data_IF_867908171050
#
_entry.id   IF_867908171050
#
_cell.length_a   1.000
_cell.length_b   1.000
_cell.length_c   1.000
_cell.angle_alpha   90.00
_cell.angle_beta   90.00
_cell.angle_gamma   90.00
#
_symmetry.space_group_name_H-M   'P 1'
#
loop_
_entity.id
_entity.type
_entity.pdbx_description
1 polymer ?
#
# COMPACT_ATOMS: atom_id res chain seq x y z
N UNK A 1 -28.98 51.28 -3.06
CA UNK A 1 -28.83 50.29 -3.20
C UNK A 1 -27.94 50.45 -1.86
N UNK A 2 -28.48 49.33 -1.27
CA UNK A 2 -27.88 49.68 0.49
C UNK A 2 -26.63 48.49 0.63
N UNK A 3 -25.67 49.21 1.54
CA UNK A 3 -24.44 48.26 1.54
C UNK A 3 -24.48 47.52 3.04
N UNK A 4 -25.17 46.50 3.10
CA UNK A 4 -25.22 45.65 4.41
C UNK A 4 -23.29 44.97 4.93
N UNK A 5 -23.57 45.88 5.69
CA UNK A 5 -22.70 45.78 6.75
C UNK A 5 -22.51 44.40 7.74
N UNK A 6 -21.63 43.21 7.17
CA UNK A 6 -21.54 41.80 7.73
C UNK A 6 -20.80 42.10 9.13
N UNK A 7 -21.83 42.06 10.17
CA UNK A 7 -20.97 41.82 11.10
C UNK A 7 -20.62 40.09 11.58
N UNK A 8 -19.15 40.47 11.73
CA UNK A 8 -18.39 39.18 12.11
C UNK A 8 -18.38 39.04 13.74
N UNK A 9 -18.79 37.46 13.94
CA UNK A 9 -18.51 36.53 15.36
C UNK A 9 -18.08 36.62 15.81
N UNK A 10 -17.41 36.89 17.25
CA UNK A 10 -16.21 37.01 18.28
C UNK A 10 -16.70 35.67 18.75
N UNK A 11 -16.14 34.49 18.59
CA UNK A 11 -16.06 33.59 19.54
C UNK A 11 -15.14 33.34 20.32
N UNK A 12 -15.84 33.00 22.38
CA UNK A 12 -14.72 33.25 23.26
C UNK A 12 -14.16 31.57 22.71
N UNK A 13 -12.96 31.62 23.23
CA UNK A 13 -12.18 30.34 23.74
C UNK A 13 -12.59 30.22 25.00
N UNK A 14 -12.86 29.07 25.29
CA UNK A 14 -12.84 28.51 26.97
C UNK A 14 -12.87 26.86 26.87
N UNK A 15 -11.63 26.64 27.14
CA UNK A 15 -11.65 25.19 27.76
C UNK A 15 -10.32 24.44 27.17
N UNK A 16 -8.96 24.46 27.66
CA UNK A 16 -8.20 23.64 27.09
C UNK A 16 -8.62 22.57 27.94
N UNK A 17 -8.77 21.37 28.03
CA UNK A 17 -9.07 20.61 29.00
C UNK A 17 -7.67 19.66 28.63
N UNK A 18 -6.66 19.31 29.49
CA UNK A 18 -5.22 18.26 29.46
C UNK A 18 -5.77 16.84 29.40
N UNK A 19 -6.16 15.48 28.59
CA UNK A 19 -5.93 14.66 28.63
C UNK A 19 -4.50 13.73 28.44
N UNK A 20 -4.36 13.89 29.60
CA UNK A 20 -3.00 12.83 29.80
C UNK A 20 -3.19 10.95 29.18
N UNK A 21 -2.31 10.68 28.27
CA UNK A 21 -2.61 9.56 27.35
C UNK A 21 -1.44 8.71 28.10
N UNK A 22 -1.57 7.94 29.39
CA UNK A 22 -0.63 7.06 29.69
C UNK A 22 0.14 6.24 29.27
N UNK A 23 1.46 6.46 28.39
CA UNK A 23 2.71 5.12 28.08
C UNK A 23 1.74 3.87 28.01
N UNK A 24 2.31 3.29 27.05
CA UNK A 24 1.64 2.01 26.86
C UNK A 24 3.13 1.48 26.09
N UNK A 25 4.06 1.17 26.29
CA UNK A 25 4.48 0.24 26.09
C UNK A 25 4.51 -1.56 26.07
N UNK A 26 4.75 -2.47 24.62
CA UNK A 26 4.45 -4.10 24.60
C UNK A 26 3.54 -3.79 23.86
N UNK A 27 3.29 -4.57 22.95
CA UNK A 27 3.23 -5.82 22.37
C UNK A 27 4.10 -5.65 21.00
N UNK A 28 5.14 -5.85 20.44
CA UNK A 28 5.08 -6.38 19.26
C UNK A 28 5.25 -7.69 19.66
N UNK A 29 4.43 -8.36 19.16
CA UNK A 29 4.63 -9.68 18.90
C UNK A 29 4.64 -10.17 17.37
N UNK A 30 5.67 -11.16 16.55
CA UNK A 30 6.05 -11.50 15.83
C UNK A 30 5.05 -11.65 14.14
N UNK A 31 5.46 -10.93 13.24
CA UNK A 31 5.09 -11.03 11.86
C UNK A 31 6.02 -12.32 11.17
N UNK A 32 5.29 -13.77 11.40
CA UNK A 32 6.23 -14.59 10.74
C UNK A 32 5.64 -14.28 9.09
N UNK A 33 7.09 -14.61 8.47
CA UNK A 33 6.46 -14.49 6.99
C UNK A 33 6.46 -16.16 6.63
N UNK A 34 5.13 -16.44 5.22
CA UNK A 34 4.68 -17.19 5.43
C UNK A 34 5.35 -18.36 4.36
N UNK A 35 5.61 -19.70 5.15
CA UNK A 35 6.19 -20.87 4.67
C UNK A 35 5.61 -20.81 3.11
N UNK A 36 6.61 -21.36 1.89
CA UNK A 36 5.97 -21.63 0.96
C UNK A 36 5.13 -23.57 1.00
N UNK A 37 3.80 -23.53 1.19
CA UNK A 37 3.39 -24.70 1.17
C UNK A 37 3.58 -25.56 -0.24
N UNK A 38 3.50 -26.45 -0.09
CA UNK A 38 3.93 -27.71 -1.17
C UNK A 38 2.53 -27.94 -1.64
N UNK A 39 2.36 -28.23 -2.95
CA UNK A 39 0.90 -28.79 -3.49
C UNK A 39 1.63 -29.83 -4.71
N UNK A 40 1.66 -31.17 -4.24
CA UNK A 40 1.62 -32.06 -5.13
C UNK A 40 0.46 -32.49 -5.33
N UNK A 41 -0.22 -32.94 -6.78
CA UNK A 41 -0.98 -33.85 -7.59
C UNK A 41 -0.37 -34.20 -8.96
N UNK A 42 -0.27 -35.70 -9.10
CA UNK A 42 0.47 -36.66 -9.58
C UNK A 42 -0.75 -37.01 -10.78
N UNK A 43 -0.30 -36.59 -12.01
CA UNK A 43 0.48 -38.11 -12.80
C UNK A 43 -0.06 -38.01 -14.35
N UNK A 44 1.56 -38.30 -15.25
CA UNK A 44 1.45 -39.33 -15.99
C UNK A 44 2.69 -38.91 -16.87
N UNK A 45 3.45 -40.29 -16.13
CA UNK A 45 4.65 -40.80 -17.39
C UNK A 45 5.10 -40.58 -18.41
N UNK A 46 6.55 -40.45 -18.58
CA UNK A 46 7.39 -41.60 -19.33
C UNK A 46 8.65 -41.16 -19.38
N UNK A 47 9.42 -41.86 -18.61
CA UNK A 47 10.54 -42.94 -18.87
C UNK A 47 12.03 -42.12 -19.12
N UNK A 48 13.17 -42.64 -18.47
CA UNK A 48 14.35 -42.96 -18.20
C UNK A 48 15.66 -41.29 -18.27
N UNK A 49 16.29 -41.76 -17.18
CA UNK A 49 17.60 -42.08 -16.94
C UNK A 49 18.29 -41.37 -17.67
N UNK A 50 19.09 -39.94 -16.51
CA UNK A 50 20.46 -39.97 -16.69
C UNK A 50 20.75 -38.46 -15.88
N UNK A 51 21.66 -38.94 -15.05
CA UNK A 51 22.47 -37.69 -14.38
C UNK A 51 23.39 -37.15 -15.87
N UNK A 52 23.42 -36.04 -15.84
CA UNK A 52 24.46 -35.27 -17.02
C UNK A 52 25.10 -33.93 -15.95
N UNK A 53 26.14 -33.99 -15.84
CA UNK A 53 27.31 -33.01 -15.57
C UNK A 53 27.69 -32.42 -16.78
N UNK A 54 27.39 -30.80 -17.32
CA UNK A 54 28.42 -30.04 -18.12
C UNK A 54 28.39 -28.79 -17.84
N UNK A 55 29.56 -27.94 -17.75
CA UNK A 55 31.00 -28.24 -17.38
C UNK A 55 31.50 -26.98 -17.69
N UNK A 56 33.12 -26.76 -17.26
CA UNK A 56 33.98 -25.42 -18.01
C UNK A 56 35.30 -26.41 -17.76
N UNK A 57 36.20 -26.48 -19.38
CA UNK A 57 37.38 -27.37 -19.45
C UNK A 57 38.77 -26.31 -20.06
N UNK A 58 39.63 -26.91 -19.79
CA UNK A 58 40.23 -27.16 -20.45
C UNK A 58 41.62 -26.60 -19.63
N UNK A 59 42.98 -27.43 -20.35
CA UNK A 59 44.26 -27.07 -20.50
C UNK A 59 45.35 -28.39 -19.97
N UNK A 60 46.32 -28.91 -20.38
CA UNK A 60 46.97 -29.42 -21.85
C UNK A 60 47.52 -30.50 -21.17
N UNK A 61 47.74 -31.82 -22.04
CA UNK A 61 48.59 -32.73 -22.47
C UNK A 61 49.62 -33.42 -21.82
N UNK A 62 49.45 -34.74 -21.18
CA UNK A 62 50.86 -35.52 -21.13
C UNK A 62 51.62 -36.07 -20.27
N UNK A 63 51.39 -37.37 -20.23
CA UNK A 63 52.22 -38.63 -19.79
C UNK A 63 52.66 -39.34 -18.72
N UNK A 64 51.95 -40.36 -18.39
CA UNK A 64 52.24 -41.39 -17.57
C UNK A 64 52.84 -41.46 -16.17
N UNK A 65 51.60 -42.16 -15.27
CA UNK A 65 52.82 -43.20 -14.21
C UNK A 65 53.03 -42.89 -12.99
N UNK A 66 52.64 -43.09 -11.64
CA UNK A 66 52.47 -43.50 -10.90
C UNK A 66 51.92 -43.19 -9.74
N UNK A 67 51.17 -44.30 -8.95
CA UNK A 67 50.96 -44.07 -7.39
C UNK A 67 50.80 -42.84 -6.97
N UNK A 68 49.59 -43.18 -6.55
CA UNK A 68 49.38 -41.84 -5.33
C UNK A 68 49.55 -42.32 -4.20
N UNK A 69 50.42 -42.02 -3.18
CA UNK A 69 50.62 -42.29 -1.64
C UNK A 69 49.34 -40.62 -1.51
N UNK A 70 48.42 -42.24 -0.47
CA UNK A 70 47.68 -41.51 0.68
C UNK A 70 48.46 -40.69 1.60
N UNK A 71 48.46 -39.34 1.15
CA UNK A 71 49.09 -38.32 2.45
C UNK A 71 48.02 -37.85 3.15
N UNK A 72 46.96 -37.92 4.02
CA UNK A 72 46.52 -36.86 5.03
C UNK A 72 47.29 -35.81 5.36
N UNK A 73 46.79 -34.50 4.44
CA UNK A 73 47.01 -33.17 4.98
C UNK A 73 45.40 -32.95 5.53
N UNK A 74 46.12 -32.85 6.35
CA UNK A 74 44.68 -31.71 7.81
C UNK A 74 44.65 -30.26 6.76
N UNK A 75 43.94 -29.95 6.29
CA UNK A 75 43.61 -28.48 6.58
C UNK A 75 43.35 -27.60 7.11
N UNK A 76 44.07 -27.16 8.12
CA UNK A 76 43.77 -26.42 9.15
C UNK A 76 44.03 -25.17 8.30
N UNK A 77 42.64 -24.94 7.83
CA UNK A 77 42.38 -23.40 6.87
C UNK A 77 41.40 -23.01 8.44
N UNK A 78 42.04 -22.14 9.32
CA UNK A 78 42.07 -20.97 9.71
C UNK A 78 41.22 -20.12 8.99
N UNK A 79 40.30 -19.83 7.97
CA UNK A 79 39.57 -18.77 7.18
C UNK A 79 39.53 -17.81 8.01
N UNK A 80 40.61 -16.94 7.71
CA UNK A 80 40.89 -15.56 8.45
C UNK A 80 39.76 -14.71 8.41
N UNK A 81 39.54 -14.51 9.69
CA UNK A 81 38.24 -13.32 10.14
C UNK A 81 38.60 -11.72 9.71
N UNK A 82 38.80 -11.63 8.07
CA UNK A 82 39.01 -10.72 7.72
C UNK A 82 37.14 -10.76 6.90
N UNK A 83 36.25 -11.08 8.24
CA UNK A 83 35.10 -11.17 7.50
C UNK A 83 34.90 -9.81 7.19
N UNK A 84 34.15 -9.65 5.81
CA UNK A 84 33.63 -8.83 4.88
C UNK A 84 33.11 -6.99 5.80
N UNK A 85 34.83 -6.58 5.61
CA UNK A 85 34.79 -5.44 6.23
C UNK A 85 33.72 -4.10 5.72
N UNK A 86 33.41 -4.48 4.14
CA UNK A 86 32.55 -3.71 3.48
C UNK A 86 31.01 -3.88 4.04
N UNK A 87 30.74 -4.87 4.35
CA UNK A 87 28.94 -5.20 5.37
C UNK A 87 29.11 -4.61 6.97
N UNK A 88 30.11 -3.90 7.19
CA UNK A 88 29.63 -3.02 8.55
C UNK A 88 28.92 -1.72 8.61
N UNK A 89 27.87 -2.40 9.08
CA UNK A 89 27.04 -1.24 9.34
C UNK A 89 25.49 -1.66 8.50
N UNK A 90 25.68 -2.76 8.09
CA UNK A 90 24.96 -2.91 7.32
C UNK A 90 23.73 -2.93 7.48
N UNK A 91 23.54 -4.10 8.89
CA UNK A 91 22.07 -3.94 10.03
C UNK A 91 21.58 -2.40 10.38
N UNK A 92 22.30 -1.83 10.70
CA UNK A 92 21.95 -0.29 11.00
C UNK A 92 21.32 0.74 9.69
N UNK A 93 21.96 0.11 8.71
CA UNK A 93 21.49 1.16 7.33
C UNK A 93 20.11 0.36 6.72
N UNK A 94 20.04 -0.77 7.30
CA UNK A 94 18.64 -1.65 7.33
C UNK A 94 17.91 -1.00 7.99
N UNK A 95 18.03 -0.67 9.35
CA UNK A 95 17.09 -0.28 10.26
C UNK A 95 16.15 1.37 9.78
N UNK A 96 17.51 2.10 9.32
CA UNK A 96 17.13 3.45 8.83
C UNK A 96 16.44 3.27 7.85
N UNK A 97 16.68 2.88 6.99
CA UNK A 97 15.50 2.21 5.69
C UNK A 97 14.26 2.17 6.08
N UNK A 98 14.11 1.32 6.94
CA UNK A 98 12.65 0.49 7.38
C UNK A 98 12.05 1.98 7.97
N UNK A 99 12.81 2.70 8.83
CA UNK A 99 12.48 3.60 9.40
C UNK A 99 11.74 4.83 8.50
N UNK A 100 12.60 5.10 7.84
CA UNK A 100 12.28 6.32 6.24
C UNK A 100 10.73 5.57 5.57
N UNK A 101 11.02 4.43 5.82
CA UNK A 101 9.83 3.76 4.96
C UNK A 101 8.86 3.63 5.91
N UNK A 102 8.57 3.77 6.74
CA UNK A 102 7.82 3.90 8.17
C UNK A 102 7.25 5.05 7.95
N UNK A 103 7.97 6.28 8.64
CA UNK A 103 7.72 7.48 8.40
C UNK A 103 6.82 8.09 7.23
N UNK A 104 7.44 7.77 5.89
CA UNK A 104 7.22 7.99 4.76
C UNK A 104 5.25 7.45 4.58
N UNK A 105 4.77 6.00 5.02
CA UNK A 105 4.24 5.61 5.23
C UNK A 105 3.37 6.20 5.48
N UNK A 106 3.41 7.05 7.07
CA UNK A 106 2.75 7.83 8.15
C UNK A 106 2.34 8.99 7.27
N UNK A 107 3.19 9.81 6.59
CA UNK A 107 2.66 10.61 5.73
C UNK A 107 1.86 10.58 4.60
N UNK A 108 1.85 9.77 3.91
CA UNK A 108 0.63 9.17 2.67
C UNK A 108 -0.56 9.22 3.61
N UNK A 109 -0.57 8.25 4.45
CA UNK A 109 -1.80 8.15 5.55
C UNK A 109 -2.37 9.42 5.45
N UNK A 110 -1.88 10.13 6.11
CA UNK A 110 -1.91 11.63 6.87
C UNK A 110 -2.87 12.31 5.92
N UNK A 111 -1.79 12.31 4.93
CA UNK A 111 -2.82 13.24 3.63
C UNK A 111 -3.26 12.40 2.64
N UNK A 112 -3.92 11.31 3.27
CA UNK A 112 -5.33 10.28 2.16
C UNK A 112 -5.92 11.03 3.05
N UNK A 113 -6.04 10.58 4.55
CA UNK A 113 -7.16 11.25 5.49
C UNK A 113 -7.15 12.64 5.35
N UNK A 114 -6.76 13.48 4.96
CA UNK A 114 -6.82 14.91 4.87
C UNK A 114 -7.83 15.05 3.42
N UNK A 115 -7.45 14.14 2.31
CA UNK A 115 -7.68 14.01 0.90
C UNK A 115 -9.40 13.64 1.15
N UNK A 116 -8.97 12.33 2.05
CA UNK A 116 -10.73 11.90 2.19
C UNK A 116 -11.63 12.92 2.30
N UNK A 117 -11.34 13.88 3.51
CA UNK A 117 -12.49 14.75 4.68
C UNK A 117 -12.56 15.70 3.33
N UNK A 118 -11.64 16.21 2.82
CA UNK A 118 -11.89 17.33 1.58
C UNK A 118 -12.70 16.99 0.41
N UNK A 119 -12.87 15.48 0.10
CA UNK A 119 -13.27 15.31 -0.97
C UNK A 119 -14.95 14.96 -1.03
N UNK A 120 -14.97 13.92 0.32
CA UNK A 120 -16.68 13.56 0.73
C UNK A 120 -17.09 14.23 1.57
N UNK A 121 -16.56 14.89 2.48
CA UNK A 121 -17.64 15.53 3.74
C UNK A 121 -19.20 15.93 3.09
N UNK A 122 -19.03 16.58 1.78
CA UNK A 122 -20.24 17.15 1.19
C UNK A 122 -20.81 16.08 1.14
N UNK A 123 -20.80 14.64 1.03
CA UNK A 123 -21.51 13.47 0.22
C UNK A 123 -21.24 13.11 1.68
N UNK A 124 -21.19 12.52 2.33
CA UNK A 124 -21.60 11.90 3.81
C UNK A 124 -21.27 12.43 4.88
N UNK A 125 -22.40 11.64 5.85
CA UNK A 125 -22.85 12.06 7.78
C UNK A 125 -21.18 12.26 8.36
N UNK A 126 -21.06 12.43 9.35
CA UNK A 126 -19.66 12.94 9.95
C UNK A 126 -19.27 11.10 10.18
N UNK A 127 -20.50 10.29 10.75
CA UNK A 127 -20.53 8.94 10.80
C UNK A 127 -20.27 7.82 10.21
N UNK A 128 -20.68 7.86 9.26
CA UNK A 128 -20.33 7.21 7.72
C UNK A 128 -18.82 8.05 7.24
N UNK A 129 -18.11 9.37 7.51
CA UNK A 129 -17.11 9.82 7.46
C UNK A 129 -16.05 8.94 8.33
N UNK A 130 -16.24 9.05 9.57
CA UNK A 130 -15.42 8.25 10.93
C UNK A 130 -15.09 6.97 10.38
N UNK A 131 -16.40 5.97 9.84
CA UNK A 131 -16.44 5.26 9.16
C UNK A 131 -15.64 4.58 8.22
N UNK A 132 -15.47 5.64 7.13
CA UNK A 132 -14.29 5.76 5.82
C UNK A 132 -13.10 6.06 6.05
N UNK A 133 -12.78 6.20 7.37
CA UNK A 133 -11.91 6.75 7.50
C UNK A 133 -10.87 5.42 8.61
N UNK A 134 -11.50 4.58 8.92
CA UNK A 134 -11.15 3.43 9.70
C UNK A 134 -11.37 2.65 8.61
N UNK A 135 -12.21 2.54 7.39
CA UNK A 135 -11.74 1.67 6.20
C UNK A 135 -10.75 1.88 5.53
N UNK A 136 -10.06 3.48 5.18
CA UNK A 136 -8.79 3.31 4.75
C UNK A 136 -7.70 2.96 5.44
N UNK A 137 -7.39 2.99 6.89
CA UNK A 137 -6.42 2.42 7.65
C UNK A 137 -6.50 0.80 7.89
N UNK A 138 -7.70 0.03 7.67
CA UNK A 138 -7.74 -1.52 7.14
C UNK A 138 -7.09 -1.64 5.86
N UNK A 139 -7.51 -0.66 4.92
CA UNK A 139 -7.30 -0.89 3.28
C UNK A 139 -5.24 -0.97 3.16
N UNK A 140 -4.62 0.62 4.30
CA UNK A 140 -3.10 0.90 4.08
C UNK A 140 -2.77 -0.46 4.90
N UNK A 141 -3.16 -1.36 5.84
CA UNK A 141 -2.95 -2.48 6.37
C UNK A 141 -3.38 -4.09 5.77
N UNK A 142 -3.93 -4.17 4.57
CA UNK A 142 -4.32 -4.73 3.61
C UNK A 142 -5.55 -5.68 4.64
N UNK A 143 -5.89 -5.80 5.87
CA UNK A 143 -7.32 -5.46 6.45
C UNK A 143 -8.61 -5.85 5.68
N UNK A 144 -8.77 -6.73 4.64
CA UNK A 144 -10.21 -6.67 4.20
C UNK A 144 -11.68 -7.32 4.72
N UNK A 145 -11.14 -8.19 5.63
CA UNK A 145 -12.43 -8.26 6.16
C UNK A 145 -13.16 -7.33 7.71
N UNK A 146 -12.39 -6.55 7.93
CA UNK A 146 -12.78 -5.49 8.67
C UNK A 146 -13.82 -4.41 8.27
N UNK A 147 -14.14 -4.15 7.01
CA UNK A 147 -14.38 -3.42 6.41
C UNK A 147 -15.89 -3.01 6.48
N UNK A 148 -16.27 -1.94 6.65
CA UNK A 148 -18.05 -1.42 6.88
C UNK A 148 -18.22 -0.91 6.07
N UNK A 149 -19.46 -1.40 5.80
CA UNK A 149 -20.23 -0.56 4.39
C UNK A 149 -20.92 0.71 4.93
N UNK A 150 -21.19 2.05 4.37
CA UNK A 150 -21.30 2.71 3.87
C UNK A 150 -22.06 3.64 3.22
N UNK A 151 -22.45 4.68 3.00
CA UNK A 151 -23.75 5.39 2.05
C UNK A 151 -23.59 6.81 2.44
N UNK A 152 -23.17 7.32 0.81
CA UNK A 152 -23.83 8.82 0.47
C UNK A 152 -25.18 9.07 1.11
N UNK A 153 -24.74 10.50 1.38
CA UNK A 153 -26.45 11.14 1.54
C UNK A 153 -27.10 11.10 0.27
N UNK A 154 -28.88 11.15 0.84
CA UNK A 154 -29.67 11.12 -0.60
C UNK A 154 -29.83 11.70 -1.48
N UNK A 155 -29.70 13.50 -0.68
CA UNK A 155 -29.57 14.66 -1.18
C UNK A 155 -28.68 15.03 -2.45
N UNK A 156 -27.34 14.04 -1.74
CA UNK A 156 -25.98 14.67 -2.47
C UNK A 156 -25.57 12.51 -3.22
N UNK A 157 -25.67 12.34 -3.58
CA UNK A 157 -24.84 10.67 -3.52
C UNK A 157 -24.18 10.72 -4.47
N UNK A 158 -23.22 9.93 -4.27
CA UNK A 158 -21.59 9.96 -4.56
C UNK A 158 -22.11 8.97 -5.60
N UNK A 159 -21.47 9.44 -7.08
CA UNK A 159 -21.87 8.75 -8.16
C UNK A 159 -20.42 7.67 -8.60
N UNK A 160 -21.17 6.44 -9.45
CA UNK A 160 -19.63 5.32 -10.05
C UNK A 160 -18.08 6.24 -10.39
N UNK A 161 -18.83 6.94 -11.17
CA UNK A 161 -17.87 7.90 -11.63
C UNK A 161 -16.57 8.15 -10.62
N UNK A 162 -17.39 9.18 -9.75
CA UNK A 162 -17.13 9.50 -7.96
C UNK A 162 -16.00 8.43 -7.48
N UNK A 163 -16.54 7.72 -7.33
CA UNK A 163 -16.56 5.97 -6.55
C UNK A 163 -14.70 5.60 -7.40
N UNK A 164 -14.92 5.98 -8.57
CA UNK A 164 -14.11 5.23 -9.14
C UNK A 164 -12.59 5.80 -9.17
N UNK A 165 -13.00 7.25 -9.68
CA UNK A 165 -11.64 7.91 -9.13
C UNK A 165 -11.24 8.27 -7.78
N UNK A 166 -11.78 8.51 -6.89
CA UNK A 166 -11.83 8.11 -5.34
C UNK A 166 -10.65 7.02 -5.04
N UNK A 167 -11.35 5.70 -5.31
CA UNK A 167 -10.76 4.77 -4.98
C UNK A 167 -9.05 4.90 -6.11
N UNK A 168 -9.21 5.08 -7.33
CA UNK A 168 -7.94 5.21 -7.70
C UNK A 168 -7.24 6.65 -7.37
N UNK A 169 -7.28 7.48 -6.98
CA UNK A 169 -6.66 8.53 -5.86
C UNK A 169 -6.00 8.11 -5.06
N UNK A 170 -6.65 7.04 -4.11
CA UNK A 170 -5.89 6.59 -2.44
C UNK A 170 -5.18 5.46 -3.43
N UNK A 171 -5.38 4.70 -4.13
CA UNK A 171 -4.76 3.42 -4.59
C UNK A 171 -3.60 3.62 -4.85
N UNK A 172 -3.19 4.68 -5.88
CA UNK A 172 -1.97 4.98 -6.28
C UNK A 172 -0.83 5.40 -5.08
N UNK A 173 -1.12 5.92 -4.32
CA UNK A 173 -0.74 6.85 -2.98
C UNK A 173 -0.49 5.73 -2.43
N UNK A 174 -1.61 4.51 -2.04
CA UNK A 174 -0.68 3.50 -1.20
C UNK A 174 -0.09 2.31 -1.87
N UNK A 175 0.31 2.35 -3.21
CA UNK A 175 0.75 1.08 -4.15
C UNK A 175 0.18 0.28 -4.45
N UNK A 176 -1.40 -0.01 -3.88
CA UNK A 176 -2.06 -1.18 -4.12
C UNK A 176 -2.91 -1.71 -5.32
N UNK A 177 -2.83 -2.56 -6.03
CA UNK A 177 -3.42 -2.97 -7.33
C UNK A 177 -4.66 -2.81 -7.19
N UNK A 178 -4.77 -2.38 -9.13
CA UNK A 178 -6.10 -2.26 -9.21
C UNK A 178 -7.40 -3.23 -8.67
N UNK A 179 -6.71 -4.64 -8.69
CA UNK A 179 -8.08 -5.21 -8.17
C UNK A 179 -8.45 -5.23 -6.94
N UNK A 180 -7.42 -4.83 -5.73
CA UNK A 180 -7.83 -4.52 -4.15
C UNK A 180 -8.54 -3.01 -4.48
N UNK A 181 -8.47 -2.15 -5.09
CA UNK A 181 -9.20 -1.38 -5.33
C UNK A 181 -10.71 -1.26 -5.55
N UNK A 182 -10.56 -2.08 -6.46
CA UNK A 182 -11.84 -2.07 -6.79
C UNK A 182 -12.82 -3.35 -5.90
N UNK A 183 -12.17 -4.25 -5.10
CA UNK A 183 -13.00 -4.73 -4.39
C UNK A 183 -13.33 -4.09 -3.12
N UNK A 184 -12.33 -3.08 -2.37
CA UNK A 184 -12.37 -2.19 -1.27
C UNK A 184 -13.62 -1.04 -1.85
N UNK A 185 -13.71 -0.57 -2.95
CA UNK A 185 -14.92 0.16 -2.82
C UNK A 185 -15.91 -0.05 -3.19
N UNK A 186 -16.03 -1.31 -3.83
CA UNK A 186 -17.31 -2.26 -3.84
C UNK A 186 -18.15 -2.65 -2.65
N UNK A 187 -17.04 -2.87 -1.70
CA UNK A 187 -17.46 -3.50 -0.66
C UNK A 187 -17.66 -2.16 0.66
N UNK A 188 -17.30 -1.51 0.54
CA UNK A 188 -17.62 0.00 1.32
C UNK A 188 -18.85 0.46 0.55
N UNK A 189 -18.81 0.65 -0.75
CA UNK A 189 -19.94 1.44 -1.51
C UNK A 189 -20.94 0.28 -1.93
N UNK A 190 -21.58 -0.36 -1.31
CA UNK A 190 -22.63 -1.75 -1.67
C UNK A 190 -23.96 -0.85 -2.88
N UNK A 191 -24.16 -0.16 -2.16
CA UNK A 191 -25.26 0.73 -2.50
C UNK A 191 -25.49 1.33 -4.18
N UNK A 192 -24.28 2.44 -3.90
CA UNK A 192 -24.15 3.32 -5.26
C UNK A 192 -23.45 2.34 -6.33
N UNK A 193 -22.84 1.63 -6.24
CA UNK A 193 -22.09 0.15 -7.01
C UNK A 193 -22.91 -1.09 -7.04
N UNK A 194 -24.03 -1.12 -7.15
CA UNK A 194 -25.00 -2.54 -7.19
C UNK A 194 -24.79 -2.92 -7.97
N UNK A 195 -25.01 -2.51 -9.25
CA UNK A 195 -25.03 -2.69 -10.51
C UNK A 195 -23.59 -2.69 -11.16
N UNK A 196 -22.49 -2.40 -10.75
CA UNK A 196 -20.93 -2.51 -11.22
C UNK A 196 -20.42 -3.91 -10.61
N UNK A 197 -20.18 -4.64 -12.02
CA UNK A 197 -18.75 -5.94 -11.56
C UNK A 197 -17.59 -5.59 -11.22
N UNK A 198 -17.28 -6.28 -10.26
CA UNK A 198 -15.17 -6.12 -10.69
C UNK A 198 -14.27 -5.68 -11.39
N UNK A 199 -14.90 -6.75 -12.53
CA UNK A 199 -14.38 -6.38 -13.81
C UNK A 199 -14.79 -5.18 -14.95
N UNK A 200 -15.81 -4.86 -14.64
CA UNK A 200 -16.04 -3.68 -14.76
C UNK A 200 -15.06 -2.51 -14.21
N UNK A 201 -15.23 -2.32 -12.85
CA UNK A 201 -14.45 -1.38 -11.76
C UNK A 201 -13.01 -1.20 -12.09
N UNK A 202 -12.49 -2.62 -12.32
CA UNK A 202 -11.16 -2.56 -12.24
C UNK A 202 -10.96 -1.85 -14.08
N UNK A 203 -11.49 -1.56 -15.07
CA UNK A 203 -11.03 -1.34 -15.89
C UNK A 203 -11.73 0.14 -16.44
N UNK A 204 -12.23 0.53 -15.17
CA UNK A 204 -12.77 2.42 -15.36
C UNK A 204 -12.46 3.26 -14.55
N UNK A 205 -11.41 2.03 -13.29
CA UNK A 205 -11.20 3.34 -12.45
C UNK A 205 -10.11 4.61 -12.41
N UNK A 206 -9.73 4.47 -14.12
CA UNK A 206 -9.20 5.83 -14.33
C UNK A 206 -9.82 6.14 -15.56
N UNK A 207 -11.43 5.94 -15.67
CA UNK A 207 -11.58 6.81 -16.93
C UNK A 207 -12.05 8.37 -16.85
N UNK A 208 -12.22 9.30 -18.03
CA UNK A 208 -12.43 10.40 -18.25
C UNK A 208 -14.14 10.95 -17.70
N UNK A 209 -14.71 10.16 -17.34
CA UNK A 209 -16.22 10.30 -16.83
C UNK A 209 -16.34 11.58 -16.27
N UNK A 210 -16.81 12.46 -16.67
CA UNK A 210 -17.31 13.59 -15.57
C UNK A 210 -17.77 13.47 -14.43
N UNK A 211 -16.83 13.29 -13.32
CA UNK A 211 -17.04 13.42 -12.13
C UNK A 211 -16.96 14.46 -10.56
N UNK A 212 -17.86 14.06 -9.60
CA UNK A 212 -17.62 15.23 -8.35
C UNK A 212 -16.06 15.19 -7.88
N UNK A 213 -15.53 14.08 -8.02
CA UNK A 213 -14.22 13.93 -7.67
C UNK A 213 -13.26 13.77 -8.62
N UNK A 214 -11.94 14.61 -8.99
CA UNK A 214 -11.97 14.31 -10.40
C UNK A 214 -10.40 13.10 -9.97
N UNK A 215 -9.70 12.70 -11.07
CA UNK A 215 -8.92 11.91 -11.61
C UNK A 215 -7.69 13.21 -11.04
N UNK A 216 -6.65 12.72 -9.62
CA UNK A 216 -5.22 13.41 -8.99
C UNK A 216 -4.41 12.76 -9.27
N UNK A 217 -3.87 12.65 -10.30
CA UNK A 217 -2.48 11.83 -10.76
C UNK A 217 -1.05 12.56 -9.80
N UNK A 218 -0.25 11.94 -8.84
CA UNK A 218 0.49 12.56 -8.07
C UNK A 218 1.60 13.05 -8.99
N UNK A 219 2.81 13.94 -8.83
CA UNK A 219 4.29 13.99 -10.09
C UNK A 219 5.10 12.72 -9.21
N UNK A 220 5.54 12.25 -10.06
CA UNK A 220 6.99 11.37 -9.74
C UNK A 220 7.52 11.65 -8.24
N UNK A 221 7.10 10.34 -7.38
CA UNK A 221 7.87 10.28 -5.71
C UNK A 221 6.74 11.36 -4.98
N UNK A 222 5.81 11.59 -5.60
CA UNK A 222 4.72 12.72 -4.82
C UNK A 222 3.67 11.99 -4.38
N UNK A 223 3.26 12.49 -2.91
CA UNK A 223 1.45 11.87 -2.66
C UNK A 223 1.01 13.06 -2.18
N UNK A 224 1.16 14.19 -2.38
CA UNK A 224 0.17 15.35 -1.69
C UNK A 224 -0.67 15.12 -3.40
N UNK A 225 -1.81 15.68 -2.73
CA UNK A 225 -3.40 15.84 -3.59
C UNK A 225 -3.68 17.09 -4.03
N UNK A 226 -3.66 17.54 -5.30
CA UNK A 226 -4.04 19.18 -5.82
C UNK A 226 -5.59 19.38 -5.39
N UNK A 227 -5.69 19.90 -4.47
CA UNK A 227 -7.47 20.19 -3.92
C UNK A 227 -8.07 21.29 -4.79
N UNK A 228 -7.03 21.59 -5.77
CA UNK A 228 -7.50 23.21 -6.83
C UNK A 228 -8.59 21.89 -7.57
N UNK A 229 -8.70 21.30 -8.35
CA UNK A 229 -8.98 20.09 -9.10
C UNK A 229 -10.47 19.99 -8.43
N UNK A 230 -10.98 19.42 -7.00
CA UNK A 230 -11.94 19.40 -6.53
C UNK A 230 -12.68 20.61 -6.52
N UNK A 231 -11.99 22.04 -5.97
CA UNK A 231 -12.55 22.70 -5.81
C UNK A 231 -13.23 23.08 -7.46
N UNK A 232 -12.73 22.96 -8.36
CA UNK A 232 -13.42 23.17 -9.50
C UNK A 232 -14.52 22.16 -9.73
N UNK A 233 -14.18 21.09 -9.89
CA UNK A 233 -15.09 20.26 -9.98
C UNK A 233 -16.38 20.19 -9.10
N UNK A 234 -16.79 20.84 -7.75
CA UNK A 234 -17.46 21.31 -6.96
C UNK A 234 -18.30 22.43 -7.26
N UNK A 235 -17.52 23.35 -8.15
CA UNK A 235 -17.89 24.91 -8.29
C UNK A 235 -18.98 25.00 -9.62
N UNK A 236 -18.67 23.91 -10.49
CA UNK A 236 -19.19 23.93 -11.73
C UNK A 236 -21.13 23.69 -11.74
N UNK A 237 -21.92 23.90 -10.39
CA UNK A 237 -23.23 24.14 -10.77
C UNK A 237 -23.45 25.21 -10.27
N UNK A 238 -23.13 26.59 -10.60
CA UNK A 238 -24.26 27.68 -10.92
C UNK A 238 -24.47 27.78 -12.27
#
# INVERSE_FOLDING_TARGET
>A
MIIEKCNEPTVEVSGLEIIEVSNATEVISMIELPEKTKNTDITENKATSSEIVTSITISEKHDDSKEIKVLEQQPTSEVKSEAFSYLQGFESRMEEIQKEELERKKMIIKAIHEYVTYSTAKFLTKENLLILHENIDHLASGQSDLYKPIRSKMETPLTSPSLRHFVWNIGERLGISLSERANFIKTIFPNELKNATLGYLVKNLKDTIHSQIPIDSPKYDDFKFDYTLINKAQCDKK
#
